data_IF_627116713199
#
_entry.id   IF_627116713199
#
_cell.length_a   1.000
_cell.length_b   1.000
_cell.length_c   1.000
_cell.angle_alpha   90.00
_cell.angle_beta   90.00
_cell.angle_gamma   90.00
#
_symmetry.space_group_name_H-M   'P 1'
#
loop_
_entity.id
_entity.type
_entity.pdbx_description
1 polymer ?
#
# COMPACT_ATOMS: atom_id res chain seq x y z
N UNK A 1 -5.24 75.22 -19.15
CA UNK A 1 -4.28 74.52 -18.20
C UNK A 1 -4.20 73.70 -18.69
N UNK A 2 -2.37 72.76 -18.62
CA UNK A 2 -1.57 72.11 -18.71
C UNK A 2 -2.11 70.78 -19.59
N UNK A 3 -1.51 70.22 -20.54
CA UNK A 3 -1.45 68.92 -21.80
C UNK A 3 -0.89 68.01 -21.32
N UNK A 4 -0.91 66.68 -21.37
CA UNK A 4 -0.01 65.83 -21.96
C UNK A 4 1.12 64.92 -20.92
N UNK A 5 1.60 63.82 -20.76
CA UNK A 5 1.74 62.95 -21.54
C UNK A 5 1.79 61.69 -21.59
N UNK A 6 1.34 61.08 -22.80
CA UNK A 6 1.75 59.89 -23.88
C UNK A 6 3.43 59.42 -23.77
N UNK A 7 3.71 58.43 -23.38
CA UNK A 7 5.48 58.14 -23.82
C UNK A 7 4.71 56.91 -24.74
N UNK A 8 4.65 57.24 -25.89
CA UNK A 8 5.50 56.43 -26.99
C UNK A 8 6.59 56.94 -27.83
N UNK A 9 7.78 56.42 -28.16
CA UNK A 9 8.55 56.43 -29.36
C UNK A 9 10.20 55.45 -29.22
N UNK A 10 9.76 54.59 -29.42
CA UNK A 10 10.37 53.83 -30.94
C UNK A 10 11.76 54.63 -31.14
N UNK A 11 12.74 54.05 -32.76
CA UNK A 11 13.12 52.86 -32.53
C UNK A 11 14.72 53.10 -33.32
N UNK A 12 15.31 52.10 -33.59
CA UNK A 12 16.74 52.43 -34.41
C UNK A 12 16.12 50.96 -35.04
N UNK A 13 16.61 51.37 -36.86
CA UNK A 13 16.32 50.34 -37.67
C UNK A 13 17.57 50.05 -38.45
N UNK A 14 18.26 48.87 -38.99
CA UNK A 14 18.59 48.55 -40.34
C UNK A 14 18.65 46.89 -40.30
N UNK A 15 18.15 46.12 -41.13
CA UNK A 15 17.76 46.02 -42.75
C UNK A 15 19.06 45.55 -43.27
N UNK A 16 19.49 44.38 -44.10
CA UNK A 16 18.24 44.17 -45.16
C UNK A 16 18.95 42.72 -45.59
N UNK A 17 18.43 41.94 -45.93
CA UNK A 17 18.05 40.37 -46.71
C UNK A 17 19.69 39.64 -47.28
N UNK A 18 19.23 38.68 -47.44
CA UNK A 18 19.33 37.32 -48.79
C UNK A 18 19.62 36.42 -48.48
N UNK A 19 18.73 35.38 -49.21
CA UNK A 19 17.93 33.93 -49.61
C UNK A 19 19.87 34.03 -50.51
N UNK A 20 19.72 32.08 -49.81
CA UNK A 20 20.51 31.43 -50.97
C UNK A 20 21.23 31.20 -52.34
N UNK A 21 21.88 30.31 -52.67
CA UNK A 21 22.40 28.80 -52.26
C UNK A 21 23.86 27.93 -52.34
N UNK A 22 24.26 27.29 -51.84
CA UNK A 22 24.78 25.88 -52.50
C UNK A 22 26.50 25.90 -53.85
N UNK A 23 27.45 25.13 -52.66
CA UNK A 23 28.30 24.30 -53.22
C UNK A 23 28.85 23.16 -52.56
N UNK A 24 29.03 22.34 -52.98
CA UNK A 24 30.06 21.30 -52.29
C UNK A 24 31.45 21.13 -51.84
N UNK A 25 31.74 20.36 -50.90
CA UNK A 25 33.51 20.09 -50.56
C UNK A 25 33.34 19.23 -49.55
N UNK A 26 34.14 18.16 -49.78
CA UNK A 26 34.65 17.29 -48.95
C UNK A 26 36.28 17.56 -47.75
N UNK A 27 36.55 17.13 -46.94
CA UNK A 27 36.43 15.78 -45.85
C UNK A 27 37.50 15.81 -44.98
N UNK A 28 37.01 15.55 -43.85
CA UNK A 28 37.85 14.95 -43.09
C UNK A 28 38.82 15.38 -42.42
N UNK A 29 39.13 16.21 -40.88
CA UNK A 29 39.56 14.47 -39.50
C UNK A 29 39.55 15.63 -38.58
N UNK A 30 39.17 14.72 -37.32
CA UNK A 30 40.08 14.72 -36.13
C UNK A 30 38.92 15.60 -35.05
N UNK A 31 38.72 14.62 -34.33
CA UNK A 31 39.22 15.01 -32.50
C UNK A 31 38.34 15.66 -31.87
N UNK A 32 37.37 15.40 -30.69
CA UNK A 32 37.32 15.81 -29.61
C UNK A 32 36.24 16.96 -28.74
N UNK A 33 35.35 16.43 -28.23
CA UNK A 33 34.48 17.43 -27.50
C UNK A 33 33.35 18.32 -27.45
N UNK A 34 32.17 18.49 -27.37
CA UNK A 34 32.02 17.81 -26.00
C UNK A 34 29.83 17.82 -26.07
N UNK A 35 29.01 17.14 -25.28
CA UNK A 35 27.93 17.39 -24.37
C UNK A 35 26.81 17.70 -25.25
N UNK A 36 25.62 16.64 -25.46
CA UNK A 36 24.66 16.72 -25.82
C UNK A 36 23.65 15.46 -25.73
N UNK A 37 22.63 15.45 -24.84
CA UNK A 37 21.54 14.26 -25.73
C UNK A 37 21.53 12.92 -24.70
N UNK A 38 20.91 12.81 -23.72
CA UNK A 38 20.00 11.59 -22.85
C UNK A 38 19.35 11.13 -24.38
N UNK A 39 19.73 9.67 -24.23
CA UNK A 39 18.89 8.51 -25.11
C UNK A 39 19.81 7.25 -25.51
N UNK A 40 18.85 6.58 -25.32
CA UNK A 40 19.68 5.10 -25.69
C UNK A 40 20.37 4.34 -25.00
N UNK A 41 19.94 3.88 -23.98
CA UNK A 41 20.89 2.25 -23.35
C UNK A 41 19.95 1.13 -24.03
N UNK A 42 20.80 0.77 -24.90
CA UNK A 42 20.48 -0.19 -26.04
C UNK A 42 20.74 -1.79 -25.16
N UNK A 43 20.20 -2.85 -25.64
CA UNK A 43 20.06 -4.19 -25.44
C UNK A 43 21.27 -4.95 -25.31
N UNK A 44 22.75 -4.48 -25.84
CA UNK A 44 24.15 -4.84 -25.31
C UNK A 44 24.42 -4.51 -24.34
N UNK A 45 23.86 -3.23 -23.27
CA UNK A 45 24.62 -3.29 -22.14
C UNK A 45 24.58 -4.61 -21.12
N UNK A 46 23.60 -5.29 -21.13
CA UNK A 46 23.82 -5.98 -19.96
C UNK A 46 24.20 -7.48 -20.10
N UNK A 47 25.03 -7.15 -21.62
CA UNK A 47 25.97 -8.71 -22.03
C UNK A 47 26.93 -8.59 -21.23
N UNK A 48 27.69 -7.73 -21.03
CA UNK A 48 29.21 -7.55 -20.21
C UNK A 48 29.60 -8.06 -19.34
N UNK A 49 29.22 -9.45 -19.09
CA UNK A 49 30.36 -10.01 -18.00
C UNK A 49 30.09 -11.38 -18.36
N UNK A 50 30.90 -12.37 -18.91
CA UNK A 50 31.40 -13.67 -18.87
C UNK A 50 31.19 -14.29 -17.71
N UNK A 51 30.38 -14.27 -16.73
CA UNK A 51 30.25 -15.53 -15.28
C UNK A 51 29.86 -16.40 -15.86
N UNK A 52 30.94 -17.26 -16.08
CA UNK A 52 30.64 -18.52 -16.45
C UNK A 52 29.27 -19.25 -16.14
N UNK A 53 28.66 -19.38 -16.91
CA UNK A 53 27.20 -19.61 -17.38
C UNK A 53 27.09 -21.18 -16.51
N UNK A 54 26.81 -21.65 -15.42
CA UNK A 54 26.62 -23.12 -14.92
C UNK A 54 24.90 -22.57 -14.43
N UNK A 55 24.21 -24.06 -15.89
CA UNK A 55 22.85 -23.77 -15.01
C UNK A 55 22.65 -24.70 -13.84
N UNK A 56 21.51 -24.07 -13.12
CA UNK A 56 21.50 -24.61 -11.72
C UNK A 56 21.33 -26.03 -11.35
N UNK A 57 20.74 -26.50 -12.74
CA UNK A 57 20.89 -28.25 -12.30
C UNK A 57 22.35 -28.40 -12.38
N UNK A 58 23.31 -28.08 -12.75
CA UNK A 58 24.76 -28.62 -12.10
C UNK A 58 25.56 -28.25 -11.20
N UNK A 59 25.03 -27.44 -10.59
CA UNK A 59 25.32 -26.83 -8.97
C UNK A 59 25.72 -28.09 -8.22
N UNK A 60 26.55 -27.94 -7.09
CA UNK A 60 26.17 -29.07 -6.30
C UNK A 60 24.77 -29.29 -5.41
N UNK A 61 24.10 -30.25 -5.15
CA UNK A 61 22.99 -30.35 -5.02
C UNK A 61 22.20 -29.32 -3.37
N UNK A 62 23.67 -29.48 -2.88
CA UNK A 62 22.98 -28.54 -1.40
C UNK A 62 22.83 -26.80 -1.69
N UNK A 63 23.38 -26.24 -2.94
CA UNK A 63 23.59 -25.03 -3.11
C UNK A 63 22.33 -24.67 -4.21
N UNK A 64 21.90 -25.59 -4.78
CA UNK A 64 20.35 -25.71 -5.38
C UNK A 64 19.37 -25.26 -5.12
N UNK A 65 18.25 -23.93 -5.00
CA UNK A 65 17.68 -23.55 -4.48
C UNK A 65 16.41 -24.23 -3.91
N UNK A 66 15.69 -25.18 -4.49
CA UNK A 66 14.93 -26.09 -4.20
C UNK A 66 15.17 -26.79 -3.24
N UNK A 67 16.65 -27.45 -3.50
CA UNK A 67 16.80 -28.39 -2.32
C UNK A 67 17.42 -27.57 -1.27
N UNK A 68 18.19 -26.89 -1.31
CA UNK A 68 18.57 -25.92 -0.33
C UNK A 68 17.07 -25.40 1.04
N UNK A 69 16.21 -25.07 0.17
CA UNK A 69 15.02 -24.95 0.55
C UNK A 69 14.32 -26.38 1.47
N UNK A 70 14.30 -27.26 0.76
CA UNK A 70 13.77 -28.03 1.54
C UNK A 70 14.78 -29.19 2.08
N UNK A 71 16.18 -28.93 2.57
CA UNK A 71 17.07 -29.18 3.93
C UNK A 71 16.93 -27.93 4.84
N UNK A 72 17.04 -26.76 4.58
CA UNK A 72 17.93 -25.83 5.34
C UNK A 72 17.03 -25.18 5.42
N UNK A 73 15.62 -24.96 4.97
CA UNK A 73 14.70 -24.07 5.27
C UNK A 73 14.87 -22.66 4.54
N UNK A 74 13.72 -21.75 4.45
CA UNK A 74 13.73 -20.65 3.54
C UNK A 74 14.43 -20.11 3.91
N UNK A 75 14.87 -19.53 5.64
CA UNK A 75 16.02 -18.54 6.20
C UNK A 75 17.25 -18.78 5.83
N UNK A 76 17.42 -19.35 5.07
CA UNK A 76 19.19 -19.84 4.45
C UNK A 76 19.20 -19.51 2.91
N UNK A 77 18.52 -19.38 2.13
CA UNK A 77 18.10 -18.57 0.71
C UNK A 77 17.82 -16.96 1.09
N UNK A 78 18.76 -16.31 0.35
CA UNK A 78 18.47 -14.91 -0.80
C UNK A 78 17.31 -14.58 -1.06
N UNK A 79 17.12 -13.96 -1.04
CA UNK A 79 15.82 -13.64 -1.86
C UNK A 79 16.07 -13.40 -3.23
N UNK A 80 17.17 -13.57 -3.78
CA UNK A 80 17.24 -13.77 -5.28
C UNK A 80 17.15 -15.76 -5.46
N UNK A 81 17.91 -16.08 -4.57
CA UNK A 81 17.16 -17.72 -4.71
C UNK A 81 16.16 -18.19 -3.87
N UNK A 82 15.07 -17.35 -3.64
CA UNK A 82 13.58 -17.63 -3.46
C UNK A 82 12.95 -16.77 -4.62
N UNK A 83 13.12 -16.02 -5.21
CA UNK A 83 12.57 -15.83 -6.21
C UNK A 83 13.00 -16.40 -7.73
N UNK A 84 14.37 -16.78 -7.67
CA UNK A 84 14.84 -18.38 -8.70
C UNK A 84 13.85 -19.41 -8.70
N UNK A 85 13.30 -19.32 -7.38
CA UNK A 85 12.45 -21.03 -7.16
C UNK A 85 10.98 -20.80 -8.20
N UNK A 86 10.38 -19.62 -8.28
CA UNK A 86 9.71 -18.83 -9.27
C UNK A 86 9.43 -18.72 -10.74
N UNK A 87 11.02 -18.41 -10.87
CA UNK A 87 11.19 -17.77 -12.34
C UNK A 87 11.50 -19.67 -12.93
N UNK A 88 11.69 -20.60 -12.30
CA UNK A 88 12.33 -22.13 -12.67
C UNK A 88 13.27 -22.52 -13.39
N UNK A 89 13.35 -21.30 -14.34
CA UNK A 89 14.32 -21.31 -15.28
C UNK A 89 15.14 -19.84 -15.78
N UNK A 90 16.38 -20.21 -15.96
CA UNK A 90 16.85 -18.39 -16.38
C UNK A 90 16.67 -18.56 -17.58
N UNK A 91 17.55 -17.97 -18.02
CA UNK A 91 17.59 -17.22 -19.78
C UNK A 91 18.61 -17.60 -20.34
N UNK A 92 19.10 -17.67 -21.79
CA UNK A 92 20.47 -17.65 -22.49
C UNK A 92 21.49 -17.28 -21.64
N UNK A 93 22.10 -17.58 -21.53
CA UNK A 93 23.41 -16.55 -20.40
C UNK A 93 23.25 -16.46 -19.06
N UNK A 94 21.99 -16.81 -18.69
CA UNK A 94 21.99 -16.33 -17.33
C UNK A 94 20.90 -17.30 -16.37
N UNK A 95 21.62 -18.16 -15.11
CA UNK A 95 20.68 -18.64 -14.20
C UNK A 95 19.46 -18.30 -13.82
N UNK A 96 18.54 -19.20 -13.29
CA UNK A 96 17.42 -18.22 -12.67
C UNK A 96 17.76 -17.44 -11.61
N UNK A 97 19.02 -17.64 -10.67
CA UNK A 97 19.38 -17.01 -9.44
C UNK A 97 20.00 -15.20 -9.95
N UNK A 98 20.53 -15.62 -11.51
CA UNK A 98 21.26 -14.35 -11.94
C UNK A 98 20.20 -13.13 -12.37
N UNK A 99 19.26 -13.85 -13.04
CA UNK A 99 17.96 -13.21 -13.43
C UNK A 99 17.20 -12.65 -12.71
N UNK A 100 16.87 -13.46 -11.13
CA UNK A 100 16.78 -12.70 -10.08
C UNK A 100 17.44 -11.80 -9.23
N UNK A 101 18.83 -11.68 -9.44
CA UNK A 101 19.42 -10.56 -9.15
C UNK A 101 19.33 -9.39 -10.01
N UNK A 102 19.51 -9.52 -11.37
CA UNK A 102 19.30 -8.64 -12.19
C UNK A 102 17.91 -7.55 -12.22
N UNK A 103 16.90 -8.65 -11.74
CA UNK A 103 15.17 -7.83 -11.41
C UNK A 103 15.15 -7.31 -10.45
N UNK A 104 15.84 -7.65 -8.95
CA UNK A 104 16.33 -7.04 -7.60
C UNK A 104 16.79 -5.97 -7.86
N UNK A 105 18.00 -5.79 -8.20
CA UNK A 105 18.58 -4.70 -8.60
C UNK A 105 18.05 -3.59 -9.36
N UNK A 106 17.27 -4.27 -10.65
CA UNK A 106 16.80 -3.20 -11.51
C UNK A 106 15.25 -2.32 -10.66
N UNK A 107 14.34 -3.09 -9.74
CA UNK A 107 13.56 -2.46 -9.32
C UNK A 107 13.58 -2.27 -7.60
N UNK A 108 14.85 -1.87 -7.29
CA UNK A 108 15.40 -1.43 -6.33
C UNK A 108 15.00 -2.84 -4.75
N UNK A 109 15.00 -4.08 -5.33
CA UNK A 109 14.50 -5.06 -4.44
C UNK A 109 13.29 -5.55 -4.82
N UNK A 110 12.68 -6.42 -3.55
CA UNK A 110 11.42 -7.46 -3.68
C UNK A 110 10.03 -6.45 -3.56
N UNK A 111 10.09 -5.46 -2.79
CA UNK A 111 9.12 -4.72 -2.66
C UNK A 111 8.71 -3.59 -4.15
N UNK A 112 9.74 -2.97 -4.53
CA UNK A 112 10.16 -2.39 -5.91
C UNK A 112 9.75 -3.09 -6.81
N UNK A 113 10.09 -4.59 -7.19
CA UNK A 113 9.35 -5.06 -8.20
C UNK A 113 8.07 -5.72 -8.03
N UNK A 114 7.50 -5.91 -6.90
CA UNK A 114 6.24 -5.85 -6.99
C UNK A 114 4.94 -4.97 -7.27
N UNK A 115 5.56 -3.72 -6.80
CA UNK A 115 5.10 -2.24 -7.42
C UNK A 115 5.30 -1.53 -8.57
N UNK A 116 6.39 -2.53 -9.08
CA UNK A 116 6.54 -1.88 -10.33
C UNK A 116 5.47 -1.89 -11.89
N UNK A 117 5.09 -1.08 -12.84
CA UNK A 117 4.16 -1.16 -13.90
C UNK A 117 4.73 -2.39 -14.52
N UNK A 118 3.16 -3.23 -14.95
CA UNK A 118 3.61 -4.37 -15.48
C UNK A 118 4.31 -4.55 -16.62
N UNK A 119 4.16 -3.22 -17.59
CA UNK A 119 5.16 -3.01 -18.97
C UNK A 119 6.59 -3.05 -18.92
N UNK A 120 7.05 -2.75 -17.79
CA UNK A 120 8.67 -2.30 -17.03
C UNK A 120 8.69 -3.99 -17.34
N UNK A 121 8.23 -4.61 -16.35
CA UNK A 121 8.31 -5.80 -16.20
C UNK A 121 8.57 -6.65 -17.28
N UNK A 122 7.83 -6.56 -18.87
CA UNK A 122 7.83 -7.45 -19.78
C UNK A 122 8.43 -6.96 -20.62
N UNK A 123 9.35 -5.77 -20.55
CA UNK A 123 10.91 -5.27 -20.90
C UNK A 123 11.86 -6.14 -20.62
N UNK A 124 11.76 -7.04 -19.52
CA UNK A 124 13.02 -7.17 -18.75
C UNK A 124 12.99 -8.46 -19.42
N UNK A 125 14.32 -9.15 -20.49
CA UNK A 125 14.55 -10.10 -20.50
C UNK A 125 14.54 -11.54 -20.22
N UNK A 126 13.33 -12.44 -20.47
CA UNK A 126 13.12 -13.44 -20.01
C UNK A 126 11.24 -13.48 -18.91
N UNK A 127 11.13 -12.14 -18.49
CA UNK A 127 10.23 -11.87 -17.70
C UNK A 127 8.99 -12.06 -18.90
N UNK A 128 7.92 -13.13 -19.28
CA UNK A 128 7.00 -13.02 -20.05
C UNK A 128 5.77 -13.35 -19.04
N UNK A 129 4.55 -13.16 -19.76
CA UNK A 129 3.34 -12.81 -19.03
C UNK A 129 3.04 -14.39 -17.91
N UNK A 130 3.45 -15.19 -18.08
CA UNK A 130 3.50 -16.43 -17.24
C UNK A 130 4.46 -16.41 -16.25
N UNK A 131 5.61 -16.24 -16.12
CA UNK A 131 6.74 -16.24 -14.89
C UNK A 131 5.83 -14.60 -13.82
N UNK A 132 5.31 -13.99 -14.38
CA UNK A 132 5.06 -12.30 -13.92
C UNK A 132 4.04 -13.39 -13.03
N UNK A 133 2.67 -13.80 -14.03
CA UNK A 133 1.68 -14.54 -13.12
C UNK A 133 2.00 -15.44 -12.09
N UNK A 134 3.18 -16.03 -12.18
CA UNK A 134 3.14 -16.75 -10.61
C UNK A 134 3.70 -16.40 -9.67
N UNK A 135 4.62 -15.48 -9.77
CA UNK A 135 5.51 -14.37 -8.81
C UNK A 135 3.82 -13.32 -8.28
N UNK A 136 3.04 -13.06 -9.13
CA UNK A 136 1.82 -12.45 -8.71
C UNK A 136 0.60 -13.37 -7.69
N UNK A 137 0.45 -14.46 -8.30
CA UNK A 137 -0.16 -15.21 -7.48
C UNK A 137 0.32 -15.61 -6.27
N UNK A 138 1.59 -16.05 -5.79
CA UNK A 138 2.49 -16.34 -4.97
C UNK A 138 2.25 -14.83 -4.22
N UNK A 139 2.97 -14.07 -4.70
CA UNK A 139 2.41 -12.31 -3.58
C UNK A 139 1.02 -12.49 -2.95
N UNK A 140 0.26 -12.44 -4.05
CA UNK A 140 -1.13 -12.44 -3.18
C UNK A 140 -1.81 -13.21 -2.33
N UNK A 141 -1.31 -14.52 -2.55
CA UNK A 141 -1.41 -15.79 -1.41
C UNK A 141 -1.17 -15.22 -0.26
N UNK A 142 0.30 -14.58 -0.08
CA UNK A 142 0.77 -14.18 0.79
C UNK A 142 -0.13 -12.67 1.75
N UNK A 143 -0.38 -11.76 0.61
CA UNK A 143 -1.02 -11.13 1.47
C UNK A 143 -2.46 -11.36 1.38
N UNK A 144 -3.09 -12.64 1.33
CA UNK A 144 -4.40 -12.91 1.63
C UNK A 144 -4.26 -13.66 2.84
N UNK A 145 -3.19 -14.78 3.50
CA UNK A 145 -2.78 -15.26 4.48
C UNK A 145 -2.77 -14.23 5.54
N UNK A 146 -1.48 -13.11 5.45
CA UNK A 146 -1.80 -12.14 5.98
C UNK A 146 -2.49 -11.18 6.81
N UNK A 147 -3.67 -10.85 5.80
CA UNK A 147 -4.71 -9.82 6.00
C UNK A 147 -5.68 -11.75 6.34
N UNK A 148 -5.53 -12.79 6.28
CA UNK A 148 -6.80 -13.61 7.11
C UNK A 148 -5.77 -14.07 8.71
N UNK A 149 -4.86 -13.71 9.13
CA UNK A 149 -4.14 -13.62 9.94
C UNK A 149 -4.42 -12.80 10.78
N UNK A 150 -4.45 -11.42 10.24
CA UNK A 150 -5.02 -10.27 10.80
C UNK A 150 -6.29 -10.40 11.43
N UNK A 151 -7.24 -10.91 10.48
CA UNK A 151 -8.74 -11.20 10.61
C UNK A 151 -8.70 -12.55 12.29
N UNK A 152 -7.84 -13.29 11.92
CA UNK A 152 -8.22 -14.07 12.58
C UNK A 152 -6.85 -14.40 14.07
N UNK A 153 -6.24 -13.45 13.86
CA UNK A 153 -5.08 -13.59 15.08
C UNK A 153 -6.37 -12.21 16.30
N UNK A 154 -5.99 -12.34 17.46
CA UNK A 154 -6.59 -11.52 18.68
C UNK A 154 -5.99 -10.07 18.44
N UNK A 155 -6.00 -9.59 17.94
CA UNK A 155 -6.10 -8.19 16.95
C UNK A 155 -6.32 -6.87 18.35
N UNK A 156 -7.41 -7.45 19.09
CA UNK A 156 -8.13 -6.86 19.77
C UNK A 156 -7.65 -7.12 21.77
N UNK A 157 -5.97 -7.92 21.63
CA UNK A 157 -5.82 -7.69 23.00
C UNK A 157 -4.95 -6.89 23.68
N UNK A 158 -5.44 -5.54 23.22
CA UNK A 158 -4.25 -4.09 23.86
C UNK A 158 -5.36 -3.16 23.22
N UNK A 159 -5.47 -2.00 23.66
CA UNK A 159 -6.25 -0.93 23.30
C UNK A 159 -5.30 -0.44 22.11
N UNK A 160 -4.08 -0.24 22.00
CA UNK A 160 -3.25 -0.21 21.41
C UNK A 160 -3.27 -0.69 19.71
N UNK A 161 -3.43 -2.05 19.83
CA UNK A 161 -3.39 -2.38 18.51
C UNK A 161 -5.01 -2.07 17.81
N UNK A 162 -5.49 -1.84 18.16
CA UNK A 162 -7.23 -1.30 18.18
C UNK A 162 -6.78 0.27 17.34
N UNK A 163 -5.92 1.11 18.14
CA UNK A 163 -5.28 2.09 17.92
C UNK A 163 -5.07 2.22 16.49
N UNK A 164 -3.73 1.70 16.33
CA UNK A 164 -2.98 0.81 15.37
C UNK A 164 -3.66 0.45 14.32
N UNK A 165 -4.64 -0.14 14.36
CA UNK A 165 -5.51 -0.98 13.47
C UNK A 165 -6.78 0.09 12.37
N UNK A 166 -7.15 1.01 13.42
CA UNK A 166 -8.20 1.96 13.18
C UNK A 166 -7.59 3.75 12.31
N UNK A 167 -6.54 3.85 13.02
CA UNK A 167 -5.61 4.27 12.44
C UNK A 167 -4.86 3.93 10.47
N UNK A 168 -4.39 3.05 10.23
CA UNK A 168 -4.04 2.53 9.64
C UNK A 168 -5.69 2.52 8.34
N UNK A 169 -6.57 2.24 9.03
CA UNK A 169 -7.75 2.10 8.21
C UNK A 169 -8.34 3.16 7.78
N UNK A 170 -8.77 4.48 8.29
CA UNK A 170 -9.99 5.36 8.27
C UNK A 170 -8.96 6.48 8.76
N UNK A 171 -7.66 6.96 9.07
CA UNK A 171 -7.22 8.33 9.68
C UNK A 171 -7.01 9.07 8.63
N UNK A 172 -6.70 8.40 7.06
CA UNK A 172 -6.45 9.21 5.77
C UNK A 172 -7.87 9.03 4.84
N UNK A 173 -9.02 8.65 5.35
CA UNK A 173 -9.82 9.34 4.63
C UNK A 173 -10.46 10.89 4.52
N UNK A 174 -10.61 11.23 3.73
CA UNK A 174 -10.97 12.51 2.86
C UNK A 174 -12.38 12.57 3.30
N UNK A 175 -13.53 11.90 4.41
CA UNK A 175 -15.12 11.65 4.38
C UNK A 175 -14.80 10.92 5.73
N UNK A 176 -15.59 11.15 6.39
CA UNK A 176 -15.95 10.52 7.42
C UNK A 176 -16.84 9.18 7.16
N UNK A 177 -16.41 7.94 7.85
CA UNK A 177 -16.89 6.95 7.52
C UNK A 177 -16.82 6.69 9.53
N UNK A 178 -18.03 5.58 9.31
CA UNK A 178 -18.71 5.10 10.29
C UNK A 178 -17.99 3.44 10.63
N UNK A 179 -17.45 2.69 11.55
CA UNK A 179 -16.94 1.73 11.49
C UNK A 179 -17.86 1.03 12.72
N UNK A 180 -18.05 -0.79 11.95
CA UNK A 180 -18.40 -1.29 13.60
C UNK A 180 -16.83 -2.68 13.11
N UNK A 181 -16.66 -3.08 14.56
CA UNK A 181 -15.84 -3.84 14.81
C UNK A 181 -16.69 -4.62 15.75
N UNK A 182 -17.44 -6.38 15.20
CA UNK A 182 -17.45 -6.83 15.70
C UNK A 182 -17.19 -8.37 16.30
N UNK A 183 -16.83 -8.14 17.47
CA UNK A 183 -16.09 -9.45 18.45
C UNK A 183 -16.64 -10.88 19.33
N UNK A 184 -15.86 -11.74 19.10
CA UNK A 184 -16.33 -13.21 20.17
C UNK A 184 -16.57 -12.61 21.61
N UNK A 185 -16.56 -13.81 21.70
CA UNK A 185 -16.93 -13.94 24.09
C UNK A 185 -15.44 -13.69 24.07
N UNK A 186 -14.37 -13.99 23.34
CA UNK A 186 -13.26 -14.13 23.92
C UNK A 186 -12.45 -12.77 23.01
N UNK A 187 -13.07 -11.56 22.70
CA UNK A 187 -12.66 -10.37 22.35
C UNK A 187 -12.10 -10.68 20.78
N UNK A 188 -12.09 -11.62 20.18
CA UNK A 188 -11.63 -12.19 18.45
C UNK A 188 -12.85 -11.06 17.72
N UNK A 189 -11.40 -10.42 16.71
CA UNK A 189 -12.37 -9.93 15.58
C UNK A 189 -13.08 -10.65 14.99
N UNK A 190 -14.71 -10.88 14.58
CA UNK A 190 -15.41 -11.53 13.60
C UNK A 190 -15.40 -11.05 12.35
N UNK A 191 -15.55 -9.55 12.52
CA UNK A 191 -15.59 -8.99 10.70
C UNK A 191 -15.97 -7.65 11.55
N UNK A 192 -14.89 -6.98 10.09
CA UNK A 192 -14.96 -5.35 10.48
C UNK A 192 -15.75 -4.74 9.69
N UNK A 193 -17.10 -3.81 9.84
CA UNK A 193 -17.64 -3.14 8.57
C UNK A 193 -17.61 -2.00 8.97
N UNK A 194 -17.74 -1.45 7.23
CA UNK A 194 -18.07 0.19 7.19
C UNK A 194 -19.86 0.20 6.73
N UNK A 195 -19.87 0.54 7.64
CA UNK A 195 -21.94 1.19 7.69
C UNK A 195 -22.18 2.13 6.87
N UNK A 196 -21.07 3.67 7.50
CA UNK A 196 -21.75 4.67 6.27
C UNK A 196 -20.28 5.33 5.44
N UNK A 197 -20.53 5.87 3.96
CA UNK A 197 -19.53 6.64 3.29
C UNK A 197 -20.41 8.06 3.17
N UNK A 198 -19.50 9.08 4.10
CA UNK A 198 -20.71 10.49 3.52
C UNK A 198 -20.19 11.62 4.46
N UNK A 199 -20.86 12.69 4.04
CA UNK A 199 -20.68 13.96 4.57
C UNK A 199 -21.61 14.20 5.94
N UNK A 200 -21.56 15.04 6.88
CA UNK A 200 -22.28 15.21 8.01
C UNK A 200 -23.67 15.52 7.86
N UNK A 201 -24.51 15.91 7.04
CA UNK A 201 -25.42 16.40 6.73
C UNK A 201 -26.65 15.07 6.88
N UNK A 202 -27.08 14.79 7.69
CA UNK A 202 -28.11 13.34 8.36
C UNK A 202 -27.51 12.40 7.44
N UNK A 203 -26.71 11.34 7.64
CA UNK A 203 -26.98 9.79 7.77
C UNK A 203 -27.00 9.38 9.18
N UNK A 204 -28.42 9.30 9.33
CA UNK A 204 -28.45 9.08 11.10
C UNK A 204 -28.06 7.20 11.18
N UNK A 205 -27.09 7.15 12.10
CA UNK A 205 -27.04 5.78 12.12
C UNK A 205 -28.07 5.09 13.69
N UNK A 206 -28.21 4.32 12.87
CA UNK A 206 -29.73 3.75 14.00
C UNK A 206 -28.99 2.26 14.80
N UNK A 207 -29.16 2.40 15.89
CA UNK A 207 -28.56 1.23 16.73
C UNK A 207 -29.07 0.03 16.39
N UNK A 208 -30.72 -0.04 16.40
CA UNK A 208 -31.92 -0.89 15.87
C UNK A 208 -30.64 -2.01 14.29
N UNK A 209 -29.75 -1.53 13.29
CA UNK A 209 -29.39 -2.17 12.40
C UNK A 209 -27.81 -2.23 13.23
N UNK A 210 -27.30 -1.56 13.69
CA UNK A 210 -26.25 -2.06 14.33
C UNK A 210 -26.39 -3.89 15.57
N UNK A 211 -27.69 -3.43 15.97
CA UNK A 211 -27.81 -4.47 16.84
C UNK A 211 -28.21 -5.81 16.05
N UNK A 212 -28.68 -5.74 14.95
CA UNK A 212 -29.33 -7.13 13.98
C UNK A 212 -28.20 -7.64 13.09
N UNK A 213 -27.08 -6.67 13.14
CA UNK A 213 -25.37 -7.10 12.32
C UNK A 213 -24.84 -7.90 13.40
N UNK A 214 -24.82 -7.26 14.40
CA UNK A 214 -24.08 -8.11 15.89
C UNK A 214 -25.05 -9.36 16.07
N UNK A 215 -26.46 -9.56 15.81
CA UNK A 215 -26.81 -10.41 16.12
C UNK A 215 -26.97 -11.86 14.63
N UNK A 216 -26.72 -11.08 14.00
CA UNK A 216 -26.49 -12.47 12.78
C UNK A 216 -25.11 -12.54 12.52
N UNK A 217 -24.24 -11.98 13.10
CA UNK A 217 -22.92 -12.22 13.78
C UNK A 217 -22.74 -13.36 14.51
N UNK A 218 -23.33 -13.44 15.69
CA UNK A 218 -23.21 -13.82 17.01
C UNK A 218 -22.40 -13.19 18.13
N UNK A 219 -21.97 -11.67 17.61
CA UNK A 219 -21.26 -10.90 18.01
C UNK A 219 -21.12 -10.86 19.81
N UNK A 220 -20.32 -11.13 20.61
CA UNK A 220 -20.88 -10.53 21.89
C UNK A 220 -20.23 -9.54 22.31
N UNK A 221 -19.76 -8.43 21.61
CA UNK A 221 -18.67 -7.36 21.66
C UNK A 221 -18.60 -7.16 20.66
N UNK A 222 -19.01 -5.42 20.64
CA UNK A 222 -18.74 -4.44 19.48
C UNK A 222 -17.60 -3.18 20.23
N UNK A 223 -16.91 -3.09 19.02
CA UNK A 223 -16.21 -2.01 19.32
C UNK A 223 -16.80 -0.99 18.19
N UNK A 224 -16.75 0.28 18.01
CA UNK A 224 -17.48 1.63 16.97
C UNK A 224 -16.23 2.19 16.48
N UNK A 225 -16.15 2.69 15.28
CA UNK A 225 -15.33 3.90 15.42
C UNK A 225 -15.85 4.50 14.20
N UNK A 226 -15.12 6.13 14.28
CA UNK A 226 -15.12 6.84 12.82
C UNK A 226 -13.60 8.05 13.12
N UNK A 227 -13.84 8.42 11.79
CA UNK A 227 -12.88 9.23 10.97
C UNK A 227 -13.17 10.90 11.46
N UNK A 228 -12.41 11.51 12.24
CA UNK A 228 -12.89 12.88 11.59
C UNK A 228 -11.81 13.91 10.39
N UNK A 229 -12.48 14.08 9.22
CA UNK A 229 -11.26 14.31 8.33
C UNK A 229 -10.80 15.80 8.65
N UNK A 230 -11.21 16.49 9.41
CA UNK A 230 -10.87 17.90 10.25
C UNK A 230 -9.73 17.86 11.06
N UNK A 231 -9.63 16.66 11.73
CA UNK A 231 -7.82 16.41 12.35
C UNK A 231 -8.03 16.31 13.97
N UNK A 232 -9.42 16.70 14.32
CA UNK A 232 -9.50 16.67 15.53
C UNK A 232 -10.19 15.67 16.11
N UNK A 233 -9.70 14.83 16.91
CA UNK A 233 -9.98 13.49 17.45
C UNK A 233 -10.98 13.72 18.39
N UNK A 234 -11.28 14.81 19.05
CA UNK A 234 -12.32 14.93 20.53
C UNK A 234 -13.83 14.58 19.93
N UNK A 235 -14.50 14.25 20.90
CA UNK A 235 -16.02 13.98 20.26
C UNK A 235 -16.87 15.15 20.85
N UNK A 236 -17.97 15.16 19.53
CA UNK A 236 -18.88 16.09 19.43
C UNK A 236 -20.00 15.63 20.18
N UNK A 237 -21.25 16.63 20.57
CA UNK A 237 -22.25 16.16 21.43
C UNK A 237 -23.13 15.50 20.69
N UNK A 238 -23.09 14.85 19.31
CA UNK A 238 -23.77 13.82 18.74
C UNK A 238 -23.00 12.60 18.75
N UNK A 239 -21.88 12.47 18.99
CA UNK A 239 -21.12 11.16 18.93
C UNK A 239 -21.36 10.83 20.81
N UNK A 240 -21.15 11.65 21.77
CA UNK A 240 -21.78 11.19 22.60
C UNK A 240 -22.96 10.93 22.92
N UNK A 241 -24.01 11.18 21.99
CA UNK A 241 -25.26 10.70 22.00
C UNK A 241 -25.63 9.70 21.83
N UNK A 242 -24.68 9.45 20.27
CA UNK A 242 -24.91 8.04 20.19
C UNK A 242 -24.59 6.92 20.57
N UNK A 243 -23.14 7.27 21.06
CA UNK A 243 -22.66 5.94 22.22
C UNK A 243 -23.63 5.93 23.06
N UNK A 244 -24.01 7.08 23.85
CA UNK A 244 -24.93 6.65 25.15
C UNK A 244 -26.45 5.66 24.43
N UNK A 245 -27.23 6.09 23.56
CA UNK A 245 -27.93 5.14 22.69
C UNK A 245 -27.86 3.75 22.37
N UNK A 246 -26.24 3.78 22.17
CA UNK A 246 -25.88 2.35 21.94
C UNK A 246 -25.37 1.95 23.16
N UNK A 247 -24.76 2.07 23.87
CA UNK A 247 -24.57 1.20 25.19
C UNK A 247 -26.20 0.64 26.03
N UNK A 248 -27.09 1.74 25.77
CA UNK A 248 -28.60 1.66 26.04
C UNK A 248 -29.52 0.11 25.27
N UNK A 249 -28.92 0.37 24.22
CA UNK A 249 -29.48 -0.59 22.91
C UNK A 249 -28.75 -1.48 23.05
N UNK A 250 -27.59 -1.95 23.23
CA UNK A 250 -26.86 -3.01 22.91
C UNK A 250 -27.19 -3.48 24.71
N UNK A 251 -27.26 -3.33 25.58
CA UNK A 251 -27.66 -3.83 26.93
C UNK A 251 -28.63 -4.62 26.68
N UNK A 252 -29.88 -4.49 25.65
CA UNK A 252 -30.84 -5.27 26.06
C UNK A 252 -30.93 -6.71 25.43
N UNK A 253 -29.84 -7.06 25.03
CA UNK A 253 -29.00 -7.96 23.79
C UNK A 253 -28.05 -8.45 24.44
N UNK A 254 -27.23 -8.29 25.60
CA UNK A 254 -26.26 -8.64 26.50
C UNK A 254 -25.00 -8.58 25.32
N UNK A 255 -25.13 -7.45 24.11
CA UNK A 255 -23.77 -6.85 23.41
C UNK A 255 -22.79 -5.90 24.45
N UNK A 256 -21.85 -6.29 24.59
CA UNK A 256 -20.58 -5.43 25.46
C UNK A 256 -20.33 -4.10 24.34
N UNK A 257 -20.88 -2.92 24.55
CA UNK A 257 -20.52 -1.68 23.28
C UNK A 257 -18.17 -1.71 24.33
N UNK A 258 -17.37 -2.32 24.26
CA UNK A 258 -15.90 -1.95 24.28
C UNK A 258 -15.02 -0.87 24.07
N UNK A 259 -15.44 -0.26 23.22
CA UNK A 259 -14.58 0.91 22.67
C UNK A 259 -16.07 2.07 21.96
N UNK A 260 -15.68 3.19 21.71
CA UNK A 260 -16.34 4.26 20.85
C UNK A 260 -14.34 4.93 20.51
N UNK A 261 -14.33 4.86 19.23
CA UNK A 261 -13.13 5.07 18.65
C UNK A 261 -13.13 6.34 18.10
N UNK A 262 -12.50 7.61 18.32
CA UNK A 262 -12.52 8.77 17.12
C UNK A 262 -11.27 9.21 16.51
N UNK A 263 -11.02 8.90 15.43
CA UNK A 263 -10.03 8.78 14.75
C UNK A 263 -9.54 10.07 13.89
N UNK A 264 -8.29 11.03 13.87
CA UNK A 264 -7.44 12.03 13.27
C UNK A 264 -6.81 11.50 12.79
N UNK A 265 -5.79 12.36 11.53
CA UNK A 265 -4.67 12.20 10.79
C UNK A 265 -3.21 11.71 11.63
N UNK A 266 -3.57 13.17 12.86
CA UNK A 266 -2.59 12.71 14.05
C UNK A 266 -3.02 12.49 15.50
N UNK A 267 -4.35 12.07 15.56
CA UNK A 267 -4.90 12.51 16.79
C UNK A 267 -6.18 10.93 17.11
N UNK A 268 -6.16 10.32 18.46
CA UNK A 268 -7.03 9.62 18.64
C UNK A 268 -7.56 9.38 19.76
N UNK A 269 -8.89 9.57 19.51
CA UNK A 269 -9.62 9.20 21.13
C UNK A 269 -10.14 7.89 21.45
N UNK A 270 -10.76 7.29 22.66
CA UNK A 270 -11.27 6.19 23.34
C UNK A 270 -11.92 6.47 24.15
N UNK A 271 -13.23 6.85 24.37
CA UNK A 271 -14.24 6.61 25.36
C UNK A 271 -14.08 5.85 26.33
N UNK A 272 -13.61 5.00 26.20
CA UNK A 272 -12.89 3.58 27.33
C UNK A 272 -12.11 4.31 27.93
N UNK A 273 -11.02 4.65 27.49
CA UNK A 273 -9.59 5.14 27.69
C UNK A 273 -9.74 6.34 28.60
N UNK A 274 -10.69 7.41 28.12
CA UNK A 274 -11.33 8.58 28.83
C UNK A 274 -12.71 8.25 29.85
N UNK A 275 -13.02 7.22 30.34
CA UNK A 275 -14.05 6.85 31.07
C UNK A 275 -14.76 6.87 31.05
N UNK A 276 -15.38 7.76 29.83
CA UNK A 276 -16.67 7.93 29.82
C UNK A 276 -17.74 6.73 28.96
N UNK A 277 -17.46 5.31 28.99
CA UNK A 277 -18.20 4.25 28.96
C UNK A 277 -17.96 3.56 30.44
N UNK A 278 -19.33 3.30 30.86
CA UNK A 278 -19.80 2.78 32.13
C UNK A 278 -20.01 1.19 31.72
N UNK A 279 -18.57 0.79 31.62
CA UNK A 279 -18.72 -0.98 31.59
C UNK A 279 -19.34 -1.47 33.07
N UNK A 280 -20.84 -1.85 32.41
CA UNK A 280 -21.58 -2.87 33.26
C UNK A 280 -21.29 -4.01 33.36
N UNK A 281 -20.00 -4.15 34.23
CA UNK A 281 -19.61 -5.65 34.69
C UNK A 281 -21.02 -6.48 35.25
N UNK A 282 -21.20 -7.14 34.32
CA UNK A 282 -22.32 -8.29 34.52
C UNK A 282 -21.96 -9.53 35.45
N UNK A 283 -21.32 -8.82 36.52
CA UNK A 283 -21.46 -9.56 37.50
C UNK A 283 -22.18 -9.08 38.55
N UNK A 284 -23.45 -9.80 39.32
CA UNK A 284 -24.08 -9.82 40.24
C UNK A 284 -25.17 -10.29 39.79
N UNK A 285 -25.56 -11.45 39.51
CA UNK A 285 -27.13 -11.85 39.51
C UNK A 285 -27.23 -13.42 39.04
N UNK A 286 -27.03 -14.42 39.49
CA UNK A 286 -27.39 -15.26 39.41
C UNK A 286 -26.85 -16.51 40.70
#
# INVERSE_FOLDING_TARGET
MTRSQLHRRRPIIKGIDVILPAREGQSIVDGQKRIGGNSGLTHAAIVAREAQYHPISQWPKAQQPREKLTRQGAASLSDAELLAIFLRSGVKGKSAVSLAQDLLSQFGGMQGLMNAPVAEIYQCYGMGPSKWAQIKAAYELVKRCLHESLSQQAIFSSSTQVREFLQTKIARLEHEVFLCLYLDNSNRLIECQELFRGSIDHTAIYPREIIKECLNRNASALVVAHNHPGGNPLPSPNDEAITQELIQALQWVNIALLDHCIVAKHGFFSFADAGLLEITSNESNY
#
